data_IF_871171599715
#
_entry.id   IF_871171599715
#
_cell.length_a   1.000
_cell.length_b   1.000
_cell.length_c   1.000
_cell.angle_alpha   90.00
_cell.angle_beta   90.00
_cell.angle_gamma   90.00
#
_symmetry.space_group_name_H-M   'P 1'
#
loop_
_entity.id
_entity.type
_entity.pdbx_description
1 polymer ?
#
# COMPACT_ATOMS: atom_id res chain seq x y z
N UNK A 1 1.36 -17.73 22.39
CA UNK A 1 1.90 -16.50 22.03
C UNK A 1 2.28 -16.66 20.79
N UNK A 2 2.05 -17.05 19.22
CA UNK A 2 2.77 -17.33 18.53
C UNK A 2 4.06 -16.18 18.48
N UNK A 3 5.23 -16.59 17.78
CA UNK A 3 6.67 -16.10 17.56
C UNK A 3 5.92 -15.07 15.95
N UNK A 4 5.93 -14.07 15.76
CA UNK A 4 5.60 -13.84 14.07
C UNK A 4 7.12 -13.93 13.63
N UNK A 5 7.41 -14.18 12.50
CA UNK A 5 8.16 -14.60 11.65
C UNK A 5 9.10 -13.75 10.97
N UNK A 6 10.24 -14.08 11.40
CA UNK A 6 11.29 -13.21 11.22
C UNK A 6 11.64 -12.40 9.78
N UNK A 7 10.67 -11.75 8.98
CA UNK A 7 11.02 -11.12 7.61
C UNK A 7 11.62 -9.81 7.84
N UNK A 8 12.58 -9.53 7.98
CA UNK A 8 13.64 -8.44 8.30
C UNK A 8 13.56 -7.30 7.61
N UNK A 9 13.29 -6.38 7.98
CA UNK A 9 12.97 -4.62 7.79
C UNK A 9 11.46 -4.28 8.21
N UNK A 10 10.27 -5.24 8.10
CA UNK A 10 8.90 -4.32 8.22
C UNK A 10 8.38 -4.33 9.45
N UNK A 11 8.73 -5.22 10.38
CA UNK A 11 8.40 -4.23 11.59
C UNK A 11 8.22 -3.05 12.36
N UNK A 12 6.97 -2.88 12.29
CA UNK A 12 6.69 -1.85 13.62
C UNK A 12 7.40 -1.69 14.89
N UNK A 13 8.04 -0.76 15.61
CA UNK A 13 8.71 -0.90 16.64
C UNK A 13 8.34 0.09 17.69
N UNK A 14 6.72 -0.06 18.12
CA UNK A 14 6.30 0.94 19.37
C UNK A 14 5.99 -0.38 20.32
N UNK A 15 6.48 0.50 21.61
CA UNK A 15 6.25 0.12 22.59
C UNK A 15 5.39 0.81 23.80
N UNK A 16 4.94 1.80 23.35
CA UNK A 16 4.10 2.86 23.98
C UNK A 16 2.58 2.22 24.11
N UNK A 17 1.87 1.85 25.10
CA UNK A 17 0.41 1.29 25.23
C UNK A 17 -0.57 2.10 24.05
N UNK A 18 -0.36 2.93 23.54
CA UNK A 18 -1.21 3.66 22.79
C UNK A 18 -1.01 2.91 21.02
N UNK A 19 0.24 2.34 21.14
CA UNK A 19 0.08 1.46 19.92
C UNK A 19 -0.25 -0.04 19.71
N UNK A 20 -0.91 -0.39 21.11
CA UNK A 20 -1.66 -1.65 21.32
C UNK A 20 -2.74 -1.51 20.42
N UNK A 21 -3.46 -0.24 20.77
CA UNK A 21 -5.06 -0.11 19.31
C UNK A 21 -4.36 -0.11 18.57
N UNK A 22 -3.07 0.92 17.88
CA UNK A 22 -3.27 0.22 16.38
C UNK A 22 -2.94 -1.04 15.80
N UNK A 23 -1.89 -1.74 16.56
CA UNK A 23 -1.44 -3.23 16.37
C UNK A 23 -3.25 -3.82 16.03
N UNK A 24 -4.53 -3.84 17.32
CA UNK A 24 -5.07 -4.06 16.86
C UNK A 24 -6.00 -4.12 15.92
N UNK A 25 -6.23 -2.63 15.45
CA UNK A 25 -6.56 -2.20 14.03
C UNK A 25 -6.11 -2.36 13.03
N UNK A 26 -4.81 -2.58 12.92
CA UNK A 26 -3.99 -3.69 11.57
C UNK A 26 -4.81 -5.14 11.85
N UNK A 27 -4.44 -5.93 12.89
CA UNK A 27 -4.96 -7.45 12.80
C UNK A 27 -6.53 -7.04 12.35
N UNK A 28 -7.50 -6.62 12.74
CA UNK A 28 -8.76 -6.87 12.43
C UNK A 28 -9.09 -6.62 11.01
N UNK A 29 -8.23 -5.42 10.14
CA UNK A 29 -7.87 -5.15 8.93
C UNK A 29 -7.63 -5.80 8.08
N UNK A 30 -6.16 -6.31 7.96
CA UNK A 30 -5.77 -7.51 7.50
C UNK A 30 -6.49 -8.92 7.00
N UNK A 31 -7.15 -9.46 7.98
CA UNK A 31 -8.60 -10.11 7.85
C UNK A 31 -9.91 -10.42 6.99
N UNK A 32 -9.38 -9.01 6.02
CA UNK A 32 -10.68 -8.61 4.91
C UNK A 32 -10.12 -7.74 3.64
N UNK A 33 -10.89 -8.13 2.72
CA UNK A 33 -10.73 -7.03 1.43
C UNK A 33 -11.42 -5.54 1.46
N UNK A 34 -11.31 -4.57 2.86
CA UNK A 34 -11.61 -3.48 3.07
C UNK A 34 -10.86 -2.67 2.75
N UNK A 35 -11.22 -1.61 2.14
CA UNK A 35 -10.15 -0.39 1.75
C UNK A 35 -9.82 0.59 3.15
N UNK A 36 -8.77 0.45 3.58
CA UNK A 36 -8.21 1.06 4.59
C UNK A 36 -7.73 3.00 4.47
N UNK A 37 -8.03 3.52 5.79
CA UNK A 37 -7.81 4.91 5.60
C UNK A 37 -6.68 4.93 6.77
N UNK A 38 -5.19 5.44 6.51
CA UNK A 38 -4.38 5.51 7.68
C UNK A 38 -4.29 6.85 7.75
N UNK A 39 -4.44 7.38 9.05
CA UNK A 39 -3.72 8.48 9.51
C UNK A 39 -2.94 9.28 10.43
N UNK A 40 -2.13 9.70 10.08
CA UNK A 40 -1.25 10.37 10.85
C UNK A 40 -0.01 10.96 10.49
N UNK A 41 0.17 12.36 11.39
CA UNK A 41 1.24 13.19 11.09
C UNK A 41 2.76 12.90 9.70
N UNK A 42 3.47 13.54 9.42
CA UNK A 42 4.68 12.93 7.91
C UNK A 42 5.48 12.79 9.05
N UNK A 43 5.98 11.31 8.63
CA UNK A 43 7.31 10.80 9.41
C UNK A 43 7.17 9.50 10.95
N UNK A 44 5.72 9.75 10.65
CA UNK A 44 4.68 8.58 11.66
C UNK A 44 5.19 6.91 11.18
N UNK A 45 5.66 7.15 10.33
CA UNK A 45 5.38 5.19 9.46
C UNK A 45 4.27 4.60 8.96
N UNK A 46 3.60 5.30 8.60
CA UNK A 46 1.99 5.07 8.09
C UNK A 46 2.54 3.95 6.53
N UNK A 47 3.20 4.24 6.20
CA UNK A 47 3.85 2.76 5.23
C UNK A 47 4.22 1.54 5.86
N UNK A 48 4.68 1.78 7.11
CA UNK A 48 5.36 0.11 7.96
C UNK A 48 3.64 -0.08 8.58
N UNK A 49 2.68 1.18 8.85
CA UNK A 49 1.43 0.11 8.72
C UNK A 49 0.74 -0.43 7.76
N UNK A 50 0.61 0.21 6.55
CA UNK A 50 0.26 -0.53 5.37
C UNK A 50 0.52 -1.76 4.81
N UNK A 51 2.02 -1.69 5.11
CA UNK A 51 2.83 -2.94 4.84
C UNK A 51 2.39 -4.11 5.83
N UNK A 52 2.59 -3.89 6.92
CA UNK A 52 2.01 -4.96 8.44
C UNK A 52 0.48 -5.16 8.16
N UNK A 53 -0.35 -4.11 7.41
CA UNK A 53 -1.82 -4.85 6.77
C UNK A 53 -1.24 -5.92 5.88
N UNK A 54 -0.98 -5.24 4.81
CA UNK A 54 -1.03 -6.40 3.72
C UNK A 54 -0.21 -7.88 4.46
N UNK A 55 1.23 -8.02 4.92
CA UNK A 55 2.15 -9.15 5.01
C UNK A 55 1.32 -10.08 5.88
N UNK A 56 0.34 -9.68 6.84
CA UNK A 56 -0.39 -10.26 8.14
C UNK A 56 -1.77 -10.69 7.32
N UNK A 57 -2.14 -9.90 6.21
CA UNK A 57 -3.08 -10.15 5.47
C UNK A 57 -3.89 -11.53 4.80
N UNK A 58 -4.92 -11.27 4.06
CA UNK A 58 -4.99 -12.33 3.28
C UNK A 58 -4.61 -12.28 2.42
N UNK A 59 -4.64 -10.92 1.63
CA UNK A 59 -3.55 -11.30 0.13
C UNK A 59 -2.34 -11.02 0.47
N UNK A 60 -1.27 -11.32 1.52
CA UNK A 60 0.12 -11.24 1.97
C UNK A 60 0.95 -11.57 0.42
N UNK A 61 0.61 -12.81 -0.44
CA UNK A 61 1.06 -13.57 -1.08
C UNK A 61 1.15 -12.88 -2.20
N UNK A 62 0.05 -11.82 -2.43
CA UNK A 62 0.09 -11.11 -4.04
C UNK A 62 1.38 -9.64 -3.83
N UNK A 63 0.92 -9.13 -4.66
CA UNK A 63 2.17 -8.06 -4.59
C UNK A 63 1.46 -6.70 -3.57
N UNK A 64 2.63 -6.12 -3.16
CA UNK A 64 2.30 -4.96 -2.27
C UNK A 64 3.09 -3.79 -3.46
N UNK A 65 2.07 -2.93 -4.00
CA UNK A 65 2.29 -2.04 -4.69
C UNK A 65 2.27 -0.61 -4.17
N UNK A 66 2.99 0.46 -3.53
CA UNK A 66 2.96 1.86 -3.24
C UNK A 66 3.26 2.56 -4.24
N UNK A 67 1.99 3.27 -3.88
CA UNK A 67 2.35 4.69 -5.01
C UNK A 67 2.29 6.27 -4.31
N UNK A 68 3.43 6.96 -4.25
CA UNK A 68 3.30 8.32 -3.83
C UNK A 68 2.20 9.29 -4.23
N UNK A 69 1.36 9.97 -4.30
CA UNK A 69 0.87 10.48 -4.80
C UNK A 69 1.78 12.39 -5.01
N UNK A 70 1.89 12.60 -3.97
CA UNK A 70 2.39 13.72 -4.16
C UNK A 70 3.97 14.17 -5.23
N UNK A 71 4.62 12.92 -5.40
CA UNK A 71 5.80 12.70 -6.07
C UNK A 71 5.40 12.79 -7.90
N UNK A 72 3.97 12.67 -8.05
CA UNK A 72 3.67 12.78 -9.76
C UNK A 72 2.84 14.01 -10.07
N UNK A 73 3.39 14.66 -11.14
CA UNK A 73 2.87 15.59 -11.25
C UNK A 73 1.26 14.84 -11.79
N UNK A 74 -0.16 15.61 -11.28
CA UNK A 74 -1.53 15.50 -11.86
C UNK A 74 -1.70 14.85 -13.00
N UNK A 75 -1.54 15.36 -14.23
CA UNK A 75 -1.59 14.95 -15.45
C UNK A 75 -0.82 13.77 -15.69
N UNK A 76 0.09 13.09 -14.88
CA UNK A 76 0.61 11.25 -15.30
C UNK A 76 0.39 10.80 -14.47
N UNK A 77 -0.71 11.12 -12.99
CA UNK A 77 -0.91 10.57 -12.00
C UNK A 77 -2.37 9.21 -12.59
N UNK A 78 -3.36 9.68 -13.41
CA UNK A 78 -4.26 8.85 -14.05
C UNK A 78 -3.37 7.93 -14.62
N UNK A 79 -2.63 8.36 -15.79
CA UNK A 79 -1.82 7.13 -16.58
C UNK A 79 -0.77 6.77 -15.93
N UNK A 80 -0.36 6.73 -14.38
CA UNK A 80 0.11 5.44 -13.93
C UNK A 80 -0.63 4.52 -13.10
N UNK A 81 -1.61 5.05 -12.61
CA UNK A 81 -2.81 4.56 -12.00
C UNK A 81 -3.40 3.25 -12.62
N UNK A 82 -3.99 4.05 -14.04
CA UNK A 82 -4.97 3.18 -14.73
C UNK A 82 -4.21 2.81 -15.59
N UNK A 83 -2.78 2.96 -16.39
CA UNK A 83 -2.36 2.65 -18.00
C UNK A 83 -3.26 3.27 -18.65
N UNK A 84 -2.69 3.55 -19.91
CA UNK A 84 -2.87 3.75 -20.88
C UNK A 84 -2.42 2.69 -22.00
N UNK A 85 -3.56 2.89 -23.13
CA UNK A 85 -2.90 1.93 -24.62
C UNK A 85 -2.64 2.61 -25.61
N UNK A 86 -1.51 2.48 -26.02
CA UNK A 86 -0.77 3.23 -27.43
C UNK A 86 -1.88 4.25 -28.36
N UNK A 87 -1.54 5.71 -28.52
CA UNK A 87 -2.70 6.17 -29.28
C UNK A 87 -3.40 6.67 -27.95
N UNK A 88 -3.45 6.58 -27.09
CA UNK A 88 -5.12 7.49 -25.82
C UNK A 88 -4.43 8.61 -25.75
N UNK A 89 -3.36 9.28 -25.84
CA UNK A 89 -3.07 11.09 -26.03
C UNK A 89 -2.23 10.97 -26.89
N UNK A 90 -1.86 12.40 -27.14
CA UNK A 90 -0.20 13.37 -27.97
C UNK A 90 0.80 12.85 -26.73
N UNK A 91 1.20 11.73 -26.89
CA UNK A 91 2.94 11.35 -26.66
C UNK A 91 2.55 9.66 -25.93
N UNK A 92 1.48 9.24 -25.97
CA UNK A 92 1.61 7.86 -25.69
C UNK A 92 2.13 6.45 -27.00
N UNK A 93 3.27 6.86 -26.78
CA UNK A 93 4.20 6.16 -27.95
C UNK A 93 3.77 4.38 -27.76
N UNK A 94 3.72 3.98 -26.32
CA UNK A 94 3.60 2.21 -26.13
C UNK A 94 2.35 2.00 -25.18
N UNK A 95 1.76 0.74 -25.22
CA UNK A 95 0.64 0.82 -23.83
C UNK A 95 1.75 0.75 -22.69
N UNK A 96 0.74 1.04 -21.43
CA UNK A 96 1.70 1.11 -20.22
C UNK A 96 0.43 0.54 -19.63
N UNK A 97 0.69 -0.46 -18.71
CA UNK A 97 0.24 -0.66 -17.40
C UNK A 97 -0.08 -0.41 -16.24
N UNK A 98 -1.22 0.07 -15.53
CA UNK A 98 -1.53 0.90 -14.23
C UNK A 98 -0.99 -0.33 -13.11
N UNK A 99 -1.01 0.98 -12.16
CA UNK A 99 -0.82 0.14 -10.93
C UNK A 99 -1.77 -0.49 -10.33
N UNK A 100 -3.17 -0.07 -10.47
CA UNK A 100 -3.94 -1.37 -9.79
C UNK A 100 -4.02 -2.26 -10.72
N UNK A 101 -3.87 -2.08 -11.90
CA UNK A 101 -3.47 -3.65 -12.55
C UNK A 101 -2.02 -4.58 -12.32
N UNK A 102 -1.43 -3.80 -11.75
CA UNK A 102 -0.04 -4.40 -10.87
C UNK A 102 0.01 -4.93 -9.50
N UNK A 103 -1.10 -3.96 -8.96
CA UNK A 103 -1.97 -4.84 -7.45
C UNK A 103 -2.59 -6.06 -7.69
N UNK A 104 -2.93 -6.31 -8.58
CA UNK A 104 -3.68 -7.31 -9.26
C UNK A 104 -3.78 -8.22 -7.79
N UNK A 105 -4.98 -8.90 -7.02
CA UNK A 105 -4.86 -10.10 -6.40
C UNK A 105 -3.75 -9.85 -5.12
N UNK A 106 -3.32 -8.38 -5.27
CA UNK A 106 -2.58 -7.61 -3.90
C UNK A 106 -2.96 -6.85 -2.77
N UNK A 107 -2.60 -5.07 -2.78
CA UNK A 107 -2.62 -4.27 -2.70
C UNK A 107 -1.86 -3.00 -3.06
N UNK A 108 -2.94 -1.98 -3.38
CA UNK A 108 -2.56 -0.93 -3.89
C UNK A 108 -2.37 0.39 -2.39
N UNK A 109 -1.05 0.64 -2.30
CA UNK A 109 -0.92 1.54 -1.09
C UNK A 109 -1.05 3.02 -1.77
N UNK A 110 -1.83 3.74 -1.28
CA UNK A 110 -1.71 5.68 -1.74
C UNK A 110 -1.20 6.06 -0.88
N UNK A 111 0.02 6.73 -0.88
CA UNK A 111 0.78 7.77 0.32
C UNK A 111 0.28 8.84 -0.26
N UNK A 112 0.14 10.08 0.65
CA UNK A 112 -0.20 11.30 0.24
C UNK A 112 -1.79 10.90 -0.14
#
# INVERSE_FOLDING_TARGET
MKEMDKSKNENIIGKNPRMFEVYKAIGKTADNKTSVLIQGETGTGKELVARAIHFNGILKDGPFIPVDCASLPDDLLESELFGHEKGAFTGAIAKRIGKFELAQKGTLFLDE
#
